data_IF_854605011857
#
_entry.id   IF_854605011857
#
_cell.length_a   1.000
_cell.length_b   1.000
_cell.length_c   1.000
_cell.angle_alpha   90.00
_cell.angle_beta   90.00
_cell.angle_gamma   90.00
#
_symmetry.space_group_name_H-M   'P 1'
#
loop_
_entity.id
_entity.type
_entity.pdbx_description
1 polymer ?
#
# COMPACT_ATOMS: atom_id res chain seq x y z
N UNK A 1 7.91 -7.24 9.47
CA UNK A 1 7.04 -6.32 9.46
C UNK A 1 5.96 -6.03 10.42
N UNK A 2 5.13 -5.05 10.87
CA UNK A 2 4.05 -4.70 11.43
C UNK A 2 3.40 -3.62 10.36
N UNK A 3 2.16 -4.26 10.21
CA UNK A 3 1.29 -3.53 9.27
C UNK A 3 0.73 -2.65 10.47
N UNK A 4 -0.41 -1.49 9.50
CA UNK A 4 -1.07 -0.74 10.51
C UNK A 4 -2.58 -0.90 10.15
N UNK A 5 -2.84 -2.47 9.58
CA UNK A 5 -4.09 -3.07 9.90
C UNK A 5 -4.00 -4.58 11.04
N UNK A 6 -4.40 -5.05 11.65
CA UNK A 6 -4.86 -6.56 12.56
C UNK A 6 -5.37 -7.13 11.66
N UNK A 7 -5.22 -8.51 11.86
CA UNK A 7 -5.52 -9.72 11.44
C UNK A 7 -7.26 -9.72 10.72
N UNK A 8 -7.88 -9.11 11.01
CA UNK A 8 -9.32 -9.31 11.58
C UNK A 8 -9.25 -8.04 10.41
N UNK A 9 -8.84 -7.16 9.93
CA UNK A 9 -9.49 -6.18 9.00
C UNK A 9 -8.60 -6.62 7.48
N UNK A 10 -7.22 -7.28 7.88
CA UNK A 10 -6.81 -8.10 6.70
C UNK A 10 -7.69 -9.05 5.73
N UNK A 11 -8.16 -10.07 6.78
CA UNK A 11 -9.50 -10.63 6.66
C UNK A 11 -10.44 -10.44 5.73
N UNK A 12 -11.18 -9.06 6.50
CA UNK A 12 -11.92 -8.23 5.76
C UNK A 12 -11.84 -8.18 4.55
N UNK A 13 -10.67 -7.20 3.85
CA UNK A 13 -10.15 -6.70 2.65
C UNK A 13 -9.94 -7.95 1.81
N UNK A 14 -9.18 -8.83 2.16
CA UNK A 14 -8.83 -10.15 1.51
C UNK A 14 -10.76 -10.66 0.78
N UNK A 15 -11.29 -10.52 2.03
CA UNK A 15 -12.79 -11.04 1.52
C UNK A 15 -13.58 -10.36 0.69
N UNK A 16 -13.70 -9.01 0.55
CA UNK A 16 -13.90 -7.88 -0.02
C UNK A 16 -13.08 -8.08 -1.59
N UNK A 17 -12.50 -8.44 -1.91
CA UNK A 17 -11.71 -8.95 -3.17
C UNK A 17 -11.33 -10.53 -3.70
N UNK A 18 -12.18 -10.76 -2.52
CA UNK A 18 -12.05 -12.44 -3.03
C UNK A 18 -10.94 -13.16 -3.03
N UNK A 19 -9.91 -12.85 -2.60
CA UNK A 19 -8.25 -12.90 -2.24
C UNK A 19 -8.72 -14.68 -1.49
N UNK A 20 -8.05 -15.37 -2.33
CA UNK A 20 -7.56 -16.73 -1.50
C UNK A 20 -6.28 -16.23 -0.48
N UNK A 21 -5.81 -17.46 0.16
CA UNK A 21 -5.12 -16.97 1.56
C UNK A 21 -3.69 -16.86 1.02
N UNK A 22 -3.23 -17.44 -0.05
CA UNK A 22 -2.24 -17.72 -0.55
C UNK A 22 -1.81 -15.87 -1.52
N UNK A 23 -3.05 -15.64 -2.10
CA UNK A 23 -2.81 -14.62 -2.28
C UNK A 23 -3.21 -13.10 -1.87
N UNK A 24 -3.46 -12.97 -0.75
CA UNK A 24 -3.43 -12.17 0.23
C UNK A 24 -2.21 -12.09 1.28
N UNK A 25 -1.68 -13.71 1.05
CA UNK A 25 -0.22 -13.69 1.82
C UNK A 25 0.69 -13.11 0.47
N UNK A 26 0.66 -13.25 -0.36
CA UNK A 26 1.41 -12.85 -1.62
C UNK A 26 1.12 -11.29 -2.00
N UNK A 27 -0.44 -10.35 -1.72
CA UNK A 27 -0.49 -9.02 -1.78
C UNK A 27 0.81 -8.15 -0.74
N UNK A 28 0.48 -9.32 0.65
CA UNK A 28 1.12 -8.19 1.65
C UNK A 28 2.47 -8.28 1.41
N UNK A 29 3.28 -9.32 0.82
CA UNK A 29 4.62 -9.52 0.45
C UNK A 29 4.74 -8.45 -0.47
N UNK A 30 3.96 -8.52 -1.70
CA UNK A 30 4.35 -7.23 -2.75
C UNK A 30 4.09 -5.78 -2.19
N UNK A 31 3.62 -5.66 -0.88
CA UNK A 31 3.35 -4.61 -0.39
C UNK A 31 4.79 -4.05 0.16
N UNK A 32 5.45 -5.34 1.09
CA UNK A 32 6.79 -5.24 2.18
C UNK A 32 8.07 -4.86 0.27
N UNK A 33 7.69 -5.62 -0.57
CA UNK A 33 8.96 -5.17 -1.36
C UNK A 33 8.83 -3.97 -2.06
N UNK A 34 7.77 -3.27 -2.38
CA UNK A 34 7.60 -1.90 -2.66
C UNK A 34 7.77 -0.82 -1.53
N UNK A 35 7.32 -1.13 -0.39
CA UNK A 35 8.30 -0.28 0.64
C UNK A 35 9.78 -0.38 1.01
N UNK A 36 10.54 -1.78 0.58
CA UNK A 36 11.80 -1.85 0.70
C UNK A 36 12.57 -0.70 -0.65
N UNK A 37 11.87 -1.18 -1.66
CA UNK A 37 12.65 -0.78 -2.81
C UNK A 37 12.43 1.14 -2.24
N UNK A 38 11.45 1.43 -2.15
CA UNK A 38 11.15 3.00 -1.53
C UNK A 38 12.25 3.34 -0.40
N UNK A 39 12.17 2.73 0.85
CA UNK A 39 13.73 2.91 1.53
C UNK A 39 14.82 2.92 1.05
N UNK A 40 15.28 2.17 -0.11
CA UNK A 40 16.63 1.66 -0.71
C UNK A 40 16.89 3.12 -1.03
N UNK A 41 15.66 3.88 -1.80
CA UNK A 41 15.87 5.08 -2.41
C UNK A 41 15.50 6.28 -1.38
N UNK A 42 15.50 6.21 -0.42
CA UNK A 42 15.26 6.91 0.46
C UNK A 42 16.11 8.63 1.04
N UNK A 43 15.20 9.54 0.67
CA UNK A 43 16.21 10.87 0.70
C UNK A 43 17.35 10.83 1.66
N UNK A 44 18.10 11.95 1.45
CA UNK A 44 19.81 11.68 2.30
C UNK A 44 18.82 11.88 3.77
N UNK A 45 18.15 13.17 3.94
CA UNK A 45 17.31 13.39 5.33
C UNK A 45 16.70 12.76 6.00
N UNK A 46 16.37 10.90 5.55
CA UNK A 46 16.00 9.85 6.45
C UNK A 46 16.80 8.59 6.37
N UNK A 47 18.02 9.12 5.54
CA UNK A 47 19.22 8.16 5.78
C UNK A 47 19.44 7.43 6.88
N UNK A 48 19.46 7.92 8.47
CA UNK A 48 19.70 7.63 9.68
C UNK A 48 18.08 7.10 10.38
N UNK A 49 17.30 7.00 10.01
CA UNK A 49 16.19 6.28 10.30
C UNK A 49 16.28 4.81 9.40
N UNK A 50 15.40 3.60 10.11
CA UNK A 50 15.54 2.59 9.95
C UNK A 50 14.11 2.36 8.67
N UNK A 51 14.19 1.16 8.13
CA UNK A 51 13.12 0.73 7.29
C UNK A 51 11.67 0.68 8.84
N UNK A 52 11.69 -0.67 9.71
CA UNK A 52 10.70 -0.14 10.38
C UNK A 52 10.10 1.02 11.33
N UNK A 53 10.94 1.83 11.25
CA UNK A 53 11.02 2.98 11.61
C UNK A 53 10.05 4.34 11.17
N UNK A 54 10.50 4.35 9.70
CA UNK A 54 9.74 4.64 8.16
C UNK A 54 8.37 3.97 8.38
N UNK A 55 8.32 2.73 8.42
CA UNK A 55 7.14 2.18 7.95
C UNK A 55 5.78 1.84 9.37
N UNK A 56 6.46 2.19 10.65
CA UNK A 56 5.57 2.58 11.65
C UNK A 56 4.71 3.50 11.89
N UNK A 57 5.47 4.61 10.65
CA UNK A 57 4.36 6.03 10.61
C UNK A 57 3.41 6.10 9.43
N UNK A 58 3.32 4.64 8.92
CA UNK A 58 2.51 4.59 7.60
C UNK A 58 0.96 4.46 8.01
N UNK A 59 0.22 5.24 7.70
CA UNK A 59 -1.52 5.11 8.13
C UNK A 59 -2.28 4.10 7.70
N UNK A 60 -3.09 4.10 7.96
CA UNK A 60 -3.73 2.39 7.75
C UNK A 60 -4.66 3.17 6.36
N UNK A 61 -4.98 4.21 6.08
CA UNK A 61 -5.55 4.74 4.77
C UNK A 61 -4.38 4.59 3.27
N UNK A 62 -3.32 5.06 3.41
CA UNK A 62 -2.06 4.44 2.67
C UNK A 62 -2.03 2.95 2.52
N UNK A 63 -1.78 2.20 3.62
CA UNK A 63 -2.21 1.20 3.85
C UNK A 63 -3.10 0.16 3.10
N UNK A 64 -4.23 0.65 3.43
CA UNK A 64 -5.60 -0.01 2.40
C UNK A 64 -5.40 0.40 0.88
N UNK A 65 -4.91 1.48 0.43
CA UNK A 65 -4.69 1.78 -0.56
C UNK A 65 -3.64 1.26 -1.35
N UNK A 66 -2.58 0.56 -0.89
CA UNK A 66 -1.97 -0.54 -1.43
C UNK A 66 -2.21 -1.50 -1.35
N UNK A 67 -2.99 -2.07 -0.22
CA UNK A 67 -3.84 -3.40 -0.20
C UNK A 67 -4.46 -3.54 -1.42
N UNK A 68 -5.90 -2.59 -1.48
CA UNK A 68 -6.18 -2.54 -2.58
C UNK A 68 -6.06 -2.54 -4.03
N UNK A 69 -4.58 -1.89 -4.12
CA UNK A 69 -4.16 -1.65 -5.57
C UNK A 69 -3.75 -3.09 -5.88
N UNK A 70 -2.69 -3.56 -4.90
CA UNK A 70 -1.88 -4.57 -4.97
C UNK A 70 -2.90 -6.06 -5.13
N UNK A 71 -3.74 -6.23 -4.18
CA UNK A 71 -5.38 -7.24 -4.12
C UNK A 71 -6.00 -7.34 -5.24
N UNK A 72 -6.11 -6.04 -5.96
CA UNK A 72 -7.18 -5.94 -7.37
C UNK A 72 -5.85 -6.56 -8.70
N UNK A 73 -4.19 -6.70 -8.67
CA UNK A 73 -4.00 -7.28 -9.46
C UNK A 73 -3.94 -8.62 -9.20
N UNK A 74 -3.46 -8.93 -7.90
CA UNK A 74 -3.61 -10.70 -7.25
C UNK A 74 -4.96 -11.42 -7.50
N UNK A 75 -5.82 -10.75 -7.85
CA UNK A 75 -7.60 -10.92 -7.96
C UNK A 75 -7.84 -11.25 -9.24
N UNK A 76 -6.51 -10.58 -10.15
CA UNK A 76 -6.70 -10.64 -11.87
C UNK A 76 -7.50 -9.55 -12.46
N UNK A 77 -7.40 -8.37 -11.74
CA UNK A 77 -7.94 -6.86 -12.13
C UNK A 77 -7.35 -6.15 -12.18
N UNK A 78 -5.82 -5.87 -13.51
CA UNK A 78 -5.12 -5.06 -13.14
C UNK A 78 -5.23 -3.80 -13.70
N UNK A 79 -6.20 -3.55 -14.71
CA UNK A 79 -6.95 -2.70 -14.96
C UNK A 79 -7.79 -1.73 -13.55
N UNK A 80 -8.30 -3.04 -12.87
CA UNK A 80 -9.11 -1.70 -11.64
C UNK A 80 -7.94 -1.14 -10.68
N UNK A 81 -6.64 -1.93 -10.72
CA UNK A 81 -5.42 -1.71 -9.93
C UNK A 81 -5.11 -0.15 -10.49
N UNK A 82 -4.82 -0.28 -11.86
CA UNK A 82 -4.37 1.09 -12.80
C UNK A 82 -5.35 2.09 -12.27
N UNK A 83 -6.71 1.94 -12.50
CA UNK A 83 -7.50 2.97 -12.46
C UNK A 83 -7.58 3.70 -10.89
N UNK A 84 -7.13 2.62 -9.99
CA UNK A 84 -7.13 3.20 -9.09
C UNK A 84 -5.99 3.80 -8.19
N UNK A 85 -5.12 3.26 -8.65
CA UNK A 85 -3.99 3.90 -8.52
C UNK A 85 -3.95 5.13 -9.31
N UNK A 86 -4.56 5.77 -10.42
CA UNK A 86 -4.31 6.83 -11.04
C UNK A 86 -5.22 7.87 -10.32
N UNK A 87 -6.55 7.60 -10.26
CA UNK A 87 -6.99 7.76 -9.36
C UNK A 87 -6.96 8.85 -7.85
N UNK A 88 -6.19 8.37 -7.32
CA UNK A 88 -5.06 8.51 -6.30
C UNK A 88 -4.31 9.23 -6.11
N UNK A 89 -3.14 9.43 -7.48
CA UNK A 89 -2.41 10.29 -7.79
C UNK A 89 -2.89 11.29 -7.99
N UNK A 90 -4.14 11.69 -8.74
CA UNK A 90 -4.95 12.93 -9.41
C UNK A 90 -5.20 13.42 -7.80
N UNK A 91 -6.52 12.67 -6.91
CA UNK A 91 -6.64 13.04 -5.88
C UNK A 91 -5.32 14.16 -5.13
N UNK A 92 -4.14 13.28 -4.75
CA UNK A 92 -3.12 13.74 -4.61
C UNK A 92 -2.74 15.26 -5.13
N UNK A 93 -2.58 15.29 -6.08
CA UNK A 93 -2.33 16.40 -7.25
C UNK A 93 -3.45 17.41 -6.62
N UNK A 94 -4.54 17.30 -7.02
CA UNK A 94 -5.58 18.25 -6.96
C UNK A 94 -5.49 18.35 -5.29
N UNK A 95 -5.21 18.12 -4.36
CA UNK A 95 -4.80 18.22 -2.74
C UNK A 95 -3.75 19.20 -3.17
N UNK A 96 -2.33 19.20 -3.23
CA UNK A 96 -1.66 19.72 -3.33
C UNK A 96 -1.92 21.46 -3.86
N UNK A 97 -2.68 21.26 -4.97
CA UNK A 97 -2.98 22.17 -5.80
C UNK A 97 -3.90 23.47 -4.97
N UNK A 98 -4.78 23.10 -3.91
CA UNK A 98 -5.53 23.54 -3.40
C UNK A 98 -5.38 23.88 -2.10
N UNK A 99 -3.91 23.67 -1.73
CA UNK A 99 -3.18 24.05 -0.50
C UNK A 99 -2.11 25.09 -0.73
N UNK A 100 -1.77 25.74 -2.23
CA UNK A 100 -1.07 26.82 -2.39
C UNK A 100 -2.33 28.00 -2.90
#
# INVERSE_FOLDING_TARGET
MKFPADNTTLTAWSALLGLTKEQATATLADIEAVLRTGYAHRPPTLRHRTFEQLTNDMDIDEFALMFLTSGLRRAGYPEAAHSVQLRGLLARLQGAQQRH
#
